data_IF_833994613084
#
_entry.id   IF_833994613084
#
_cell.length_a   1.000
_cell.length_b   1.000
_cell.length_c   1.000
_cell.angle_alpha   90.00
_cell.angle_beta   90.00
_cell.angle_gamma   90.00
#
_symmetry.space_group_name_H-M   'P 1'
#
loop_
_entity.id
_entity.type
_entity.pdbx_description
1 polymer ?
#
# COMPACT_ATOMS: atom_id res chain seq x y z
N UNK A 1 -4.82 -8.17 -3.51
CA UNK A 1 -3.13 -7.59 -3.49
C UNK A 1 -3.33 -6.92 -2.15
N UNK A 2 -2.15 -6.88 -1.62
CA UNK A 2 -2.15 -5.71 -0.25
C UNK A 2 -1.51 -4.39 -0.62
N UNK A 3 -1.59 -3.35 0.26
CA UNK A 3 -1.12 -2.32 -0.27
C UNK A 3 -0.09 -2.09 -0.58
N UNK A 4 1.26 -2.53 0.88
CA UNK A 4 2.17 -2.70 -0.14
C UNK A 4 3.14 -2.83 -1.21
N UNK A 5 2.67 -3.86 -1.18
CA UNK A 5 2.62 -4.96 -3.03
C UNK A 5 2.02 -4.13 -3.77
N UNK A 6 1.06 -3.65 -3.99
CA UNK A 6 0.25 -2.39 -5.00
C UNK A 6 1.41 -1.20 -5.05
N UNK A 7 1.89 -0.83 -3.99
CA UNK A 7 2.51 0.14 -4.00
C UNK A 7 4.05 0.12 -4.98
N UNK A 8 4.67 -1.00 -4.57
CA UNK A 8 5.81 -1.57 -5.66
C UNK A 8 5.35 -2.23 -6.53
N UNK A 9 4.35 -2.78 -6.85
CA UNK A 9 3.97 -3.44 -8.48
C UNK A 9 3.92 -1.58 -9.67
N UNK A 10 3.02 -0.97 -8.90
CA UNK A 10 2.75 0.14 -9.78
C UNK A 10 4.10 1.17 -9.55
N UNK A 11 5.33 0.80 -8.85
CA UNK A 11 6.52 1.84 -9.09
C UNK A 11 6.59 3.01 -7.91
N UNK A 12 5.21 2.86 -7.31
CA UNK A 12 5.53 4.28 -6.41
C UNK A 12 6.38 4.62 -5.39
N UNK A 13 6.57 3.42 -5.06
CA UNK A 13 7.92 3.19 -4.02
C UNK A 13 8.60 1.90 -4.51
N UNK A 14 10.44 2.30 -4.00
CA UNK A 14 11.39 1.39 -4.24
C UNK A 14 10.80 -0.49 -3.93
N UNK A 15 11.41 -1.35 -4.50
CA UNK A 15 11.24 -2.55 -4.17
C UNK A 15 12.06 -2.89 -2.80
N UNK A 16 12.92 -2.47 -2.52
CA UNK A 16 13.60 -2.29 -1.67
C UNK A 16 12.97 -2.15 -0.02
N UNK A 17 12.34 -0.43 -0.13
CA UNK A 17 11.45 0.18 0.25
C UNK A 17 10.23 -0.58 1.12
N UNK A 18 9.57 -1.67 0.13
CA UNK A 18 8.31 -2.55 0.05
C UNK A 18 8.76 -3.58 0.98
N UNK A 19 9.96 -4.23 0.83
CA UNK A 19 10.49 -5.47 1.68
C UNK A 19 10.84 -4.76 2.99
N UNK A 20 11.24 -3.33 3.11
CA UNK A 20 11.57 -2.82 4.54
C UNK A 20 10.17 -2.59 5.48
N UNK A 21 9.33 -2.27 4.58
CA UNK A 21 7.96 -2.20 5.21
C UNK A 21 7.71 -3.55 5.60
N UNK A 22 7.41 -4.49 4.79
CA UNK A 22 7.09 -6.00 4.99
C UNK A 22 7.57 -5.90 6.18
N UNK A 23 9.25 -6.04 6.67
CA UNK A 23 9.66 -6.77 7.65
C UNK A 23 9.43 -5.56 9.02
N UNK A 24 9.29 -4.52 9.23
CA UNK A 24 8.97 -3.79 10.21
C UNK A 24 7.43 -3.81 10.60
N UNK A 25 6.43 -3.84 9.28
CA UNK A 25 5.37 -4.70 9.63
C UNK A 25 4.85 -5.90 10.31
N UNK A 26 5.40 -6.58 10.85
CA UNK A 26 5.42 -7.93 11.46
C UNK A 26 3.99 -8.64 11.63
N UNK A 27 2.99 -7.89 11.38
CA UNK A 27 1.98 -8.34 10.76
C UNK A 27 0.87 -7.83 9.46
N UNK A 28 0.83 -8.07 8.76
CA UNK A 28 0.09 -7.68 7.63
C UNK A 28 -1.16 -7.14 7.80
N UNK A 29 -1.87 -7.45 9.28
CA UNK A 29 -3.04 -6.74 9.82
C UNK A 29 -3.33 -5.17 10.11
N UNK A 30 -2.33 -4.73 10.43
CA UNK A 30 -2.12 -3.20 10.37
C UNK A 30 -1.81 -2.19 9.12
N UNK A 31 -2.66 -2.43 8.06
CA UNK A 31 -2.69 -0.75 7.32
C UNK A 31 -2.08 0.20 7.73
N UNK A 32 -3.00 0.70 9.22
CA UNK A 32 -2.54 1.97 10.08
C UNK A 32 -0.77 1.86 10.18
N UNK A 33 -0.35 0.79 10.47
CA UNK A 33 1.30 1.11 10.71
C UNK A 33 2.15 1.33 9.22
N UNK A 34 1.73 0.36 8.50
CA UNK A 34 2.12 0.59 6.96
C UNK A 34 2.14 2.39 6.90
N UNK A 35 1.00 2.75 6.51
CA UNK A 35 0.34 4.43 6.48
C UNK A 35 1.38 5.46 7.49
N UNK A 36 1.16 4.92 8.79
CA UNK A 36 2.57 5.67 9.58
C UNK A 36 3.87 5.37 9.30
N UNK A 37 4.06 4.27 8.99
CA UNK A 37 5.53 4.42 8.54
C UNK A 37 6.18 4.66 7.46
N UNK A 38 5.65 4.86 6.42
CA UNK A 38 5.58 5.98 5.30
C UNK A 38 5.57 7.09 5.34
N UNK A 39 4.67 7.31 6.36
CA UNK A 39 4.84 9.22 6.42
C UNK A 39 5.99 9.81 7.52
N UNK A 40 6.20 8.83 8.53
CA UNK A 40 7.05 9.20 9.38
C UNK A 40 8.79 9.08 9.17
N UNK A 41 8.62 8.18 7.77
CA UNK A 41 9.97 7.94 7.31
C UNK A 41 10.21 9.16 5.73
N UNK A 42 8.86 9.36 5.74
CA UNK A 42 9.17 10.53 4.39
C UNK A 42 9.12 9.85 3.22
N UNK A 43 8.94 8.98 3.23
CA UNK A 43 8.28 7.77 1.86
C UNK A 43 7.67 8.43 1.06
N UNK A 44 6.55 8.75 1.67
CA UNK A 44 5.16 9.58 1.14
C UNK A 44 5.09 10.30 2.07
N UNK A 45 3.85 11.47 1.37
CA UNK A 45 3.44 12.38 2.63
C UNK A 45 1.88 11.99 2.57
N UNK A 46 1.69 12.39 3.12
CA UNK A 46 0.04 11.72 3.98
C UNK A 46 -1.22 11.88 3.32
N UNK A 47 -1.26 13.27 2.03
CA UNK A 47 -1.42 13.06 0.92
C UNK A 47 -1.38 12.35 -0.27
N UNK A 48 -0.28 11.77 -0.32
CA UNK A 48 -0.21 10.67 -1.39
C UNK A 48 -0.39 9.54 -0.91
N UNK A 49 -0.61 9.51 0.00
CA UNK A 49 -0.77 7.75 0.76
C UNK A 49 -2.25 7.74 1.11
N UNK A 50 -2.46 8.42 1.38
CA UNK A 50 -4.36 8.54 0.98
C UNK A 50 -4.89 8.90 -0.46
N UNK A 51 -4.14 9.21 -1.15
CA UNK A 51 -4.85 9.12 -2.70
C UNK A 51 -4.71 7.69 -3.28
N UNK A 52 -3.22 7.25 -3.10
CA UNK A 52 -3.03 5.25 -3.27
C UNK A 52 -3.82 4.65 -2.80
N UNK A 53 -4.11 5.00 -1.52
CA UNK A 53 -5.10 3.85 -1.03
C UNK A 53 -5.94 3.77 -1.41
N UNK A 54 -6.90 5.28 -1.78
CA UNK A 54 -8.17 5.12 -2.38
C UNK A 54 -7.99 4.51 -3.91
N UNK A 55 -7.03 4.66 -4.56
CA UNK A 55 -7.12 3.95 -5.46
C UNK A 55 -6.92 2.48 -5.96
N UNK A 56 -5.55 2.02 -4.95
CA UNK A 56 -6.05 1.01 -4.31
C UNK A 56 -6.95 -0.38 -4.22
N UNK A 57 -8.45 0.66 -3.48
CA UNK A 57 -9.82 0.30 -2.69
C UNK A 57 -10.59 0.01 -4.20
N UNK A 58 -10.34 1.16 -5.13
CA UNK A 58 -11.09 0.88 -6.38
C UNK A 58 -10.66 0.14 -7.23
N UNK A 59 -9.08 -0.12 -7.19
CA UNK A 59 -8.75 -1.23 -8.28
C UNK A 59 -8.97 -2.65 -7.68
N UNK A 60 -9.37 -2.91 -6.92
CA UNK A 60 -9.16 -4.16 -5.86
C UNK A 60 -11.00 -4.64 -6.37
N UNK A 61 -12.28 -3.49 -6.13
CA UNK A 61 -13.28 -3.34 -6.29
C UNK A 61 -13.47 -3.68 -7.36
N UNK A 62 -12.91 -3.06 -8.60
CA UNK A 62 -13.30 -3.09 -10.00
C UNK A 62 -12.72 -4.69 -10.50
N UNK A 63 -11.45 -5.06 -9.82
CA UNK A 63 -11.08 -6.84 -10.22
C UNK A 63 -12.15 -8.06 -9.97
N UNK A 64 -12.96 -7.45 -7.97
CA UNK A 64 -13.61 -8.17 -7.80
C UNK A 64 -14.92 -8.52 -9.07
N UNK A 65 -15.75 -7.21 -9.43
CA UNK A 65 -17.00 -7.24 -10.53
C UNK A 65 -16.53 -8.04 -11.58
N UNK A 66 -15.19 -7.61 -11.88
CA UNK A 66 -14.94 -8.58 -13.42
C UNK A 66 -14.80 -9.47 -13.19
N UNK A 67 -14.61 -10.72 -12.09
CA UNK A 67 -14.40 -11.69 -11.88
C UNK A 67 -16.06 -12.64 -11.39
N UNK A 68 -16.75 -11.64 -11.31
CA UNK A 68 -18.00 -12.22 -11.17
C UNK A 68 -18.04 -12.55 -9.62
N UNK A 69 -17.57 -12.26 -8.73
CA UNK A 69 -17.73 -12.95 -7.38
C UNK A 69 -18.44 -12.12 -6.25
#
# INVERSE_FOLDING_TARGET
>A
MDFVTYLVYKDYIPFQVGLNLLRSCIAEEHLNQVVDELVLRHILSLPQVENLHHKWELEEEDGRESLGL
#
